data_IF_859090467750
#
_entry.id   IF_859090467750
#
_cell.length_a   1.000
_cell.length_b   1.000
_cell.length_c   1.000
_cell.angle_alpha   90.00
_cell.angle_beta   90.00
_cell.angle_gamma   90.00
#
_symmetry.space_group_name_H-M   'P 1'
#
loop_
_entity.id
_entity.type
_entity.pdbx_description
1 polymer ?
#
# COMPACT_ATOMS: atom_id res chain seq x y z
N UNK A 1 25.47 -12.33 -5.50
CA UNK A 1 24.75 -10.92 -5.89
C UNK A 1 24.60 -10.49 -7.11
N UNK A 2 23.94 -9.66 -7.44
CA UNK A 2 24.14 -9.50 -9.19
C UNK A 2 24.81 -8.44 -9.04
N UNK A 3 26.14 -8.28 -9.41
CA UNK A 3 27.13 -7.13 -8.56
C UNK A 3 27.65 -7.12 -10.27
N UNK A 4 27.63 -7.83 -11.23
CA UNK A 4 27.32 -7.03 -12.89
C UNK A 4 26.20 -7.44 -13.65
N UNK A 5 24.57 -7.07 -13.26
CA UNK A 5 23.57 -7.33 -13.76
C UNK A 5 23.78 -5.55 -14.52
N UNK A 6 23.65 -4.56 -13.56
CA UNK A 6 23.44 -3.24 -14.05
C UNK A 6 24.74 -2.62 -14.83
N UNK A 7 26.09 -3.22 -14.65
CA UNK A 7 26.84 -2.78 -15.97
C UNK A 7 26.58 -3.55 -16.92
N UNK A 8 26.23 -4.82 -16.93
CA UNK A 8 26.27 -5.93 -18.21
C UNK A 8 24.17 -5.03 -19.11
N UNK A 9 23.63 -4.77 -18.16
CA UNK A 9 22.51 -3.58 -19.06
C UNK A 9 22.77 -2.75 -19.78
N UNK A 10 23.74 -1.69 -18.53
CA UNK A 10 24.31 -1.07 -19.63
C UNK A 10 25.13 -1.15 -21.23
N UNK A 11 26.22 -1.63 -21.06
CA UNK A 11 27.15 -2.23 -21.78
C UNK A 11 25.66 -3.07 -23.02
N UNK A 12 25.07 -3.65 -22.87
CA UNK A 12 24.00 -4.16 -23.76
C UNK A 12 23.54 -2.92 -24.33
N UNK A 13 22.66 -2.31 -23.80
CA UNK A 13 22.18 -0.91 -24.07
C UNK A 13 22.62 -0.15 -25.01
N UNK A 14 24.18 0.73 -24.83
CA UNK A 14 24.91 1.28 -25.25
C UNK A 14 25.69 0.41 -26.57
N UNK A 15 25.64 -0.91 -26.68
CA UNK A 15 26.13 -1.33 -27.83
C UNK A 15 25.12 -1.01 -29.11
N UNK A 16 23.84 -1.49 -28.41
CA UNK A 16 22.64 -1.03 -29.37
C UNK A 16 22.14 0.03 -29.81
N UNK A 17 23.34 1.26 -29.58
CA UNK A 17 22.78 2.33 -30.03
C UNK A 17 21.83 2.94 -29.09
N UNK A 18 20.77 1.90 -27.80
CA UNK A 18 19.85 2.69 -27.42
C UNK A 18 19.64 3.70 -26.27
N UNK A 19 18.81 4.37 -26.56
CA UNK A 19 19.03 5.47 -25.68
C UNK A 19 18.02 5.26 -24.05
N UNK A 20 18.19 5.80 -23.26
CA UNK A 20 17.55 5.64 -21.81
C UNK A 20 15.80 5.69 -22.05
N UNK A 21 15.76 7.10 -22.63
CA UNK A 21 14.49 7.09 -22.88
C UNK A 21 13.81 6.39 -24.10
N UNK A 22 14.27 5.93 -24.98
CA UNK A 22 13.73 4.86 -26.01
C UNK A 22 13.67 3.46 -24.93
N UNK A 23 14.46 3.38 -24.39
CA UNK A 23 14.14 1.62 -23.48
C UNK A 23 13.01 1.59 -22.73
N UNK A 24 12.85 3.10 -22.16
CA UNK A 24 11.67 3.14 -20.77
C UNK A 24 10.77 2.99 -21.86
N UNK A 25 10.50 3.53 -23.00
CA UNK A 25 9.31 3.78 -23.62
C UNK A 25 8.47 4.63 -22.43
N UNK A 26 6.77 4.27 -22.57
CA UNK A 26 6.00 4.92 -21.52
C UNK A 26 6.25 4.97 -20.07
N UNK A 27 7.23 4.70 -19.46
CA UNK A 27 7.92 4.38 -18.38
C UNK A 27 6.70 3.63 -17.64
N UNK A 28 5.76 3.17 -17.82
CA UNK A 28 5.01 2.03 -16.98
C UNK A 28 5.41 1.45 -16.18
N UNK A 29 6.39 0.49 -16.92
CA UNK A 29 7.33 -0.81 -16.21
C UNK A 29 8.43 -0.55 -15.95
N UNK A 30 8.93 0.69 -15.76
CA UNK A 30 10.81 0.92 -15.68
C UNK A 30 10.55 2.60 -16.36
N UNK A 31 10.82 3.23 -15.21
CA UNK A 31 11.40 4.48 -15.15
C UNK A 31 12.73 4.79 -15.74
N UNK A 32 13.21 6.00 -16.11
CA UNK A 32 14.26 6.27 -16.96
C UNK A 32 15.29 6.24 -15.69
N UNK A 33 14.91 7.41 -14.56
CA UNK A 33 15.81 7.32 -13.16
C UNK A 33 15.55 5.86 -12.81
N UNK A 34 14.39 5.04 -12.92
CA UNK A 34 14.78 3.72 -11.84
C UNK A 34 15.96 2.91 -13.01
N UNK A 35 15.85 3.11 -14.41
CA UNK A 35 17.19 2.56 -15.23
C UNK A 35 18.36 2.68 -14.46
N UNK A 36 18.78 3.99 -14.50
CA UNK A 36 19.59 4.60 -14.26
C UNK A 36 20.35 4.19 -13.09
N UNK A 37 19.85 3.85 -12.09
CA UNK A 37 20.42 3.71 -10.33
C UNK A 37 20.40 1.76 -10.82
N UNK A 38 19.64 1.04 -11.21
CA UNK A 38 19.72 -0.42 -11.81
C UNK A 38 21.47 -0.24 -12.63
N UNK A 39 21.48 0.75 -13.89
CA UNK A 39 22.33 0.62 -14.13
C UNK A 39 24.31 1.08 -13.72
N UNK A 40 23.95 1.98 -12.89
CA UNK A 40 24.76 1.93 -11.79
C UNK A 40 25.10 0.90 -10.40
N UNK A 41 24.10 0.01 -10.84
CA UNK A 41 24.35 -0.75 -9.60
C UNK A 41 23.83 -0.27 -8.08
N UNK A 42 23.05 0.90 -8.14
CA UNK A 42 22.54 1.20 -6.91
C UNK A 42 20.94 0.68 -6.53
N UNK A 43 20.86 -0.07 -7.19
CA UNK A 43 19.50 -1.32 -7.16
C UNK A 43 19.38 -1.87 -7.79
N UNK A 44 18.56 -3.05 -7.36
CA UNK A 44 18.27 -4.18 -7.82
C UNK A 44 17.12 -4.36 -8.61
N UNK A 45 16.86 -4.69 -9.84
CA UNK A 45 15.21 -4.68 -9.69
C UNK A 45 14.72 -5.89 -9.51
N UNK A 46 13.49 -5.97 -9.51
CA UNK A 46 12.50 -6.92 -9.30
C UNK A 46 12.39 -8.02 -10.35
N UNK A 47 12.02 -8.74 -9.98
CA UNK A 47 11.65 -10.29 -11.40
C UNK A 47 11.00 -9.61 -12.60
N UNK A 48 9.76 -8.31 -12.32
CA UNK A 48 9.02 -8.09 -13.61
C UNK A 48 10.05 -7.20 -14.07
N UNK A 49 10.64 -6.15 -13.75
CA UNK A 49 11.50 -5.28 -14.64
C UNK A 49 12.80 -6.55 -14.85
N UNK A 50 12.84 -7.08 -14.28
CA UNK A 50 14.35 -8.22 -15.09
C UNK A 50 14.21 -8.60 -16.29
N UNK A 51 12.64 -9.07 -16.21
CA UNK A 51 12.33 -9.22 -17.30
C UNK A 51 11.95 -8.89 -18.49
N UNK A 52 11.42 -7.25 -18.36
CA UNK A 52 11.16 -5.95 -18.98
C UNK A 52 12.65 -6.06 -19.83
N UNK A 53 13.69 -5.49 -18.76
CA UNK A 53 14.97 -5.73 -19.56
C UNK A 53 15.62 -6.18 -20.49
N UNK A 54 15.53 -7.43 -19.50
CA UNK A 54 15.91 -8.95 -20.78
C UNK A 54 15.02 -8.74 -22.48
N UNK A 55 13.72 -8.55 -22.09
CA UNK A 55 12.59 -8.20 -23.49
C UNK A 55 13.47 -7.30 -24.20
N UNK A 56 13.97 -5.97 -23.98
CA UNK A 56 14.51 -4.84 -24.19
C UNK A 56 15.22 -5.41 -24.89
N UNK A 57 16.07 -5.57 -24.29
CA UNK A 57 17.78 -6.19 -24.56
C UNK A 57 17.80 -7.47 -25.34
N UNK A 58 16.42 -8.33 -26.14
CA UNK A 58 16.07 -9.45 -26.62
C UNK A 58 17.07 -10.56 -26.30
N UNK A 59 17.40 -10.56 -24.86
CA UNK A 59 18.76 -11.60 -24.48
C UNK A 59 17.92 -12.69 -23.36
N UNK A 60 18.05 -13.96 -23.04
CA UNK A 60 17.48 -14.42 -21.87
C UNK A 60 17.87 -13.52 -20.50
N UNK A 61 16.72 -13.40 -19.67
CA UNK A 61 17.37 -13.46 -18.09
C UNK A 61 18.45 -14.10 -17.64
N UNK A 62 18.82 -15.41 -17.86
CA UNK A 62 20.01 -15.73 -16.97
C UNK A 62 21.06 -15.31 -17.67
N UNK A 63 21.58 -14.47 -18.93
CA UNK A 63 22.45 -13.87 -19.23
C UNK A 63 22.68 -13.08 -18.66
N UNK A 64 21.93 -12.36 -18.17
CA UNK A 64 22.01 -10.84 -17.26
C UNK A 64 22.44 -11.17 -15.88
N UNK A 65 21.24 -12.23 -15.07
CA UNK A 65 21.86 -12.86 -13.91
C UNK A 65 22.66 -13.02 -13.53
N UNK A 66 23.46 -13.96 -14.37
CA UNK A 66 24.54 -15.48 -14.37
C UNK A 66 24.03 -16.26 -13.54
N UNK A 67 22.73 -16.73 -13.64
CA UNK A 67 22.55 -17.82 -13.28
C UNK A 67 21.97 -17.37 -11.16
N UNK A 68 21.81 -16.48 -11.05
CA UNK A 68 21.18 -16.13 -9.32
C UNK A 68 20.43 -15.61 -9.31
N UNK A 69 19.41 -16.40 -8.88
CA UNK A 69 18.24 -16.04 -8.47
C UNK A 69 17.75 -15.07 -7.97
N UNK A 70 16.79 -14.75 -8.71
CA UNK A 70 16.32 -13.18 -7.96
C UNK A 70 14.84 -13.17 -7.32
N UNK A 71 14.17 -15.07 -6.90
CA UNK A 71 13.50 -15.04 -5.87
C UNK A 71 13.85 -14.30 -4.20
N UNK A 72 12.65 -13.21 -3.69
CA UNK A 72 13.20 -13.20 -2.71
C UNK A 72 13.12 -14.47 -1.30
N UNK A 73 13.83 -13.76 -0.56
CA UNK A 73 13.77 -15.18 0.54
C UNK A 73 12.49 -15.69 1.35
N UNK A 74 12.17 -16.87 1.32
CA UNK A 74 10.97 -17.67 2.09
C UNK A 74 10.63 -16.55 3.70
N UNK A 75 11.70 -16.62 4.69
CA UNK A 75 11.30 -15.74 5.72
C UNK A 75 11.37 -14.24 5.37
N UNK A 76 11.98 -13.66 4.26
CA UNK A 76 11.12 -11.92 3.91
C UNK A 76 9.69 -12.21 3.87
N UNK A 77 9.44 -13.25 2.89
CA UNK A 77 7.91 -13.14 2.38
C UNK A 77 6.86 -13.73 3.59
N UNK A 78 6.99 -14.29 4.49
CA UNK A 78 6.82 -15.19 5.50
C UNK A 78 6.16 -13.60 6.86
N UNK A 79 7.54 -12.96 6.80
CA UNK A 79 7.40 -11.43 7.35
C UNK A 79 6.60 -10.62 7.02
N UNK A 80 6.76 -10.02 5.76
CA UNK A 80 6.27 -9.17 4.75
C UNK A 80 4.33 -9.58 5.09
N UNK A 81 3.90 -11.27 4.58
CA UNK A 81 2.37 -11.04 4.69
C UNK A 81 2.15 -10.96 6.13
N UNK A 82 2.73 -11.35 7.19
CA UNK A 82 2.46 -11.19 8.67
C UNK A 82 2.04 -9.45 8.86
N UNK A 83 3.46 -8.96 8.35
CA UNK A 83 2.68 -6.91 8.23
C UNK A 83 1.91 -6.84 7.60
N UNK A 84 1.28 -7.40 6.33
CA UNK A 84 0.05 -7.36 5.53
C UNK A 84 -1.21 -7.73 6.02
N UNK A 85 -1.16 -8.83 6.93
CA UNK A 85 -2.57 -9.51 7.64
C UNK A 85 -2.60 -9.04 9.04
N UNK A 86 -1.35 -8.86 9.93
CA UNK A 86 -1.81 -8.58 11.15
C UNK A 86 -2.66 -7.43 11.59
N UNK A 87 -3.93 -6.76 11.96
CA UNK A 87 -3.96 -5.73 12.45
C UNK A 87 -3.49 -5.72 13.99
N UNK A 88 -3.41 -4.43 14.01
CA UNK A 88 -2.64 -4.27 15.64
C UNK A 88 -3.39 -3.05 16.54
N UNK A 89 -4.49 -2.17 15.43
CA UNK A 89 -5.73 -1.26 16.75
C UNK A 89 -5.03 -0.40 17.50
N UNK A 90 -3.29 -0.16 17.42
CA UNK A 90 -2.85 0.75 18.17
C UNK A 90 -2.66 0.12 19.93
N UNK A 91 -2.78 -1.46 19.48
CA UNK A 91 -2.54 -2.66 20.87
C UNK A 91 -1.03 -2.60 20.85
N UNK A 92 -0.39 -2.03 22.01
CA UNK A 92 1.26 -1.65 22.11
C UNK A 92 1.99 -3.08 22.07
N UNK A 93 0.60 -4.18 22.53
CA UNK A 93 1.50 -5.60 22.20
C UNK A 93 1.75 -5.84 20.76
N UNK A 94 1.08 -5.64 20.08
CA UNK A 94 0.86 -6.05 18.69
C UNK A 94 1.85 -5.57 17.70
N UNK A 95 1.67 -4.05 18.34
CA UNK A 95 2.46 -2.58 17.64
C UNK A 95 4.51 -3.46 18.14
N UNK A 96 4.88 -3.70 19.19
CA UNK A 96 6.00 -4.23 19.43
C UNK A 96 6.29 -5.73 18.33
N UNK A 97 5.44 -6.72 18.66
CA UNK A 97 5.36 -7.66 17.30
C UNK A 97 5.87 -7.22 16.17
N UNK A 98 5.38 -6.15 15.64
CA UNK A 98 5.30 -6.02 14.46
C UNK A 98 6.57 -5.03 14.23
N UNK A 99 7.02 -4.49 15.31
CA UNK A 99 8.64 -3.83 15.47
C UNK A 99 9.40 -4.51 15.06
N UNK A 100 9.43 -5.91 15.88
CA UNK A 100 10.17 -7.01 15.91
C UNK A 100 10.42 -7.76 14.06
N UNK A 101 9.30 -7.41 13.59
CA UNK A 101 9.26 -8.30 12.43
C UNK A 101 9.86 -7.54 11.22
N UNK A 102 9.81 -6.08 11.34
CA UNK A 102 10.93 -5.07 10.48
C UNK A 102 12.42 -4.93 11.22
N UNK A 103 12.85 -4.92 12.06
CA UNK A 103 13.87 -5.12 12.68
C UNK A 103 14.73 -6.43 12.19
N UNK A 104 14.33 -7.83 12.09
CA UNK A 104 14.55 -8.54 11.67
C UNK A 104 15.06 -8.79 9.76
N UNK A 105 13.55 -7.55 9.37
CA UNK A 105 13.62 -7.51 7.93
C UNK A 105 14.93 -6.44 7.72
N UNK A 106 15.68 -5.08 8.14
CA UNK A 106 16.07 -4.57 8.04
C UNK A 106 17.76 -5.36 8.50
N UNK A 107 17.77 -5.88 9.51
CA UNK A 107 18.81 -6.53 9.77
C UNK A 107 19.46 -7.70 8.83
N UNK A 108 18.62 -8.19 8.43
CA UNK A 108 19.04 -9.52 7.98
C UNK A 108 18.69 -9.74 6.38
N UNK A 109 17.82 -8.42 5.29
CA UNK A 109 16.96 -9.29 4.58
C UNK A 109 17.20 -7.56 3.31
N UNK A 110 17.18 -6.58 4.42
CA UNK A 110 16.98 -5.37 3.67
C UNK A 110 17.95 -5.14 2.52
N UNK A 111 19.08 -5.35 2.51
CA UNK A 111 20.30 -4.79 1.77
C UNK A 111 19.96 -5.73 0.17
N UNK A 112 19.63 -6.84 0.53
CA UNK A 112 19.22 -7.47 -0.49
C UNK A 112 18.08 -7.86 -1.26
N UNK A 113 17.27 -6.97 -0.94
CA UNK A 113 15.64 -6.91 -0.94
C UNK A 113 15.77 -6.17 -2.41
N UNK A 114 15.37 -6.44 -3.96
CA UNK A 114 15.34 -5.33 -4.38
C UNK A 114 14.26 -3.74 -4.19
N UNK A 115 14.68 -2.61 -5.21
CA UNK A 115 14.15 -1.71 -4.90
C UNK A 115 12.59 -1.41 -4.32
N UNK A 116 11.96 -2.02 -4.96
CA UNK A 116 10.56 -1.71 -4.92
C UNK A 116 10.09 -2.50 -3.71
N UNK A 117 10.76 -3.89 -3.19
CA UNK A 117 10.92 -4.04 -1.94
C UNK A 117 11.07 -3.62 -0.57
N UNK A 118 12.19 -2.95 -0.74
CA UNK A 118 13.05 -1.78 0.26
C UNK A 118 11.87 -0.67 0.31
N UNK A 119 11.95 0.00 -0.59
CA UNK A 119 10.16 1.08 -0.89
C UNK A 119 9.08 0.58 -0.17
N UNK A 120 8.71 -0.80 -0.70
CA UNK A 120 7.65 -1.24 0.08
C UNK A 120 7.65 -1.24 2.02
N UNK A 121 8.82 -1.42 2.07
CA UNK A 121 8.92 -1.87 3.65
C UNK A 121 9.22 -0.75 4.31
N UNK A 122 9.73 0.11 3.60
CA UNK A 122 10.16 1.98 4.57
C UNK A 122 8.63 2.36 4.49
N UNK A 123 7.23 2.21 3.54
CA UNK A 123 6.28 2.42 3.42
C UNK A 123 5.52 2.06 4.74
N UNK A 124 5.44 0.95 4.43
CA UNK A 124 5.14 0.23 6.40
C UNK A 124 5.71 0.78 7.41
N UNK A 125 6.72 0.86 7.30
CA UNK A 125 7.53 1.23 8.48
C UNK A 125 6.88 3.13 9.00
N UNK A 126 6.85 3.59 7.75
CA UNK A 126 6.77 5.21 8.06
C UNK A 126 5.16 5.22 8.33
N UNK A 127 4.30 4.74 8.20
CA UNK A 127 2.78 4.52 8.67
C UNK A 127 2.54 4.61 10.05
N UNK A 128 3.58 3.50 10.99
CA UNK A 128 3.85 3.08 12.29
C UNK A 128 3.85 4.54 13.32
N UNK A 129 5.11 5.16 12.46
CA UNK A 129 5.93 6.26 13.04
C UNK A 129 5.09 7.76 13.11
N UNK A 130 4.21 7.75 13.80
CA UNK A 130 3.53 8.91 14.24
C UNK A 130 4.21 10.10 14.55
N UNK A 131 5.79 10.32 14.41
CA UNK A 131 6.16 11.50 13.91
C UNK A 131 6.85 10.92 12.70
N UNK A 132 5.81 11.36 11.04
CA UNK A 132 6.37 12.77 10.39
C UNK A 132 7.55 13.93 10.47
N UNK A 133 8.48 13.26 12.01
CA UNK A 133 8.97 14.79 12.10
C UNK A 133 9.56 15.24 11.29
N UNK A 134 9.28 16.27 10.64
CA UNK A 134 9.67 17.43 10.15
C UNK A 134 11.40 17.10 9.07
N UNK A 135 12.12 16.14 9.33
CA UNK A 135 13.21 15.45 9.33
C UNK A 135 13.09 14.14 7.86
N UNK A 136 13.59 14.79 7.16
CA UNK A 136 14.41 14.06 5.85
C UNK A 136 13.28 13.34 4.87
N UNK A 137 13.31 13.85 3.64
CA UNK A 137 12.95 13.80 2.53
C UNK A 137 13.06 12.52 2.14
N UNK A 138 12.14 11.81 2.95
CA UNK A 138 11.86 10.10 2.68
C UNK A 138 11.05 9.73 1.33
N UNK A 139 12.44 9.51 0.18
CA UNK A 139 11.92 9.29 -0.96
C UNK A 139 10.86 9.72 -1.99
N UNK A 140 10.83 11.48 -1.38
CA UNK A 140 9.29 12.08 -2.24
C UNK A 140 9.69 12.30 -3.73
N UNK A 141 11.17 11.99 -4.02
CA UNK A 141 10.92 11.74 -5.44
C UNK A 141 11.31 10.57 -5.72
N UNK A 142 11.47 9.14 -5.07
CA UNK A 142 10.85 8.14 -5.27
C UNK A 142 9.69 7.55 -5.73
N UNK A 143 9.08 8.29 -4.38
CA UNK A 143 7.18 7.91 -4.14
C UNK A 143 6.86 9.11 -5.24
N UNK A 144 7.40 10.21 -5.71
CA UNK A 144 6.94 10.46 -7.47
C UNK A 144 6.60 9.75 -8.19
N UNK A 145 8.19 9.69 -8.85
CA UNK A 145 8.28 7.76 -9.68
C UNK A 145 7.68 7.15 -9.42
N UNK A 146 7.47 6.61 -8.42
CA UNK A 146 6.38 5.19 -8.34
C UNK A 146 4.91 5.98 -8.80
N UNK A 147 4.96 7.36 -7.89
CA UNK A 147 3.37 7.43 -7.95
C UNK A 147 2.77 7.87 -9.45
N UNK A 148 3.45 8.26 -10.31
CA UNK A 148 3.56 8.43 -11.52
C UNK A 148 3.09 6.81 -12.32
N UNK A 149 3.87 5.99 -11.86
CA UNK A 149 3.46 4.53 -12.38
C UNK A 149 2.09 4.08 -12.08
N UNK A 150 1.99 4.19 -11.05
CA UNK A 150 0.08 4.19 -10.64
C UNK A 150 -0.85 4.75 -11.03
N UNK A 151 -0.65 5.92 -11.43
CA UNK A 151 -1.48 6.95 -12.13
C UNK A 151 -1.45 6.23 -13.46
N UNK A 152 -0.75 5.80 -14.38
CA UNK A 152 -0.88 4.77 -15.44
C UNK A 152 -1.14 3.60 -15.50
N UNK A 153 -1.08 2.60 -14.58
CA UNK A 153 -1.50 1.18 -13.81
C UNK A 153 -3.46 1.27 -14.41
N UNK A 154 -3.64 0.33 -14.72
CA UNK A 154 -4.88 -0.27 -15.02
C UNK A 154 -5.54 -1.21 -13.80
N UNK A 155 -4.59 -2.04 -13.54
CA UNK A 155 -4.91 -2.72 -12.43
C UNK A 155 -3.66 -3.19 -11.07
N UNK A 156 -4.21 -2.86 -10.19
CA UNK A 156 -3.08 -2.52 -8.38
C UNK A 156 -2.97 -4.49 -8.09
N UNK A 157 -1.43 -4.41 -7.84
CA UNK A 157 -0.94 -4.99 -7.34
C UNK A 157 -1.25 -4.85 -5.52
N UNK A 158 -0.79 -5.50 -4.26
CA UNK A 158 -0.57 -5.15 -3.64
C UNK A 158 0.60 -4.33 -2.47
N UNK A 159 1.48 -4.29 -3.30
CA UNK A 159 2.42 -3.41 -3.03
C UNK A 159 2.20 -1.70 -3.64
N UNK A 160 1.80 -1.63 -4.79
CA UNK A 160 0.47 -0.06 -5.26
C UNK A 160 -0.18 -0.12 -4.52
N UNK A 161 -0.92 -0.99 -3.57
CA UNK A 161 -2.00 -0.45 -2.23
C UNK A 161 -1.22 0.24 -1.43
N UNK A 162 -0.11 -0.41 -0.70
CA UNK A 162 0.93 0.02 0.34
C UNK A 162 1.09 1.22 -0.16
N UNK A 163 1.92 1.20 -1.21
CA UNK A 163 2.27 2.99 -1.47
C UNK A 163 0.92 4.07 -1.42
N UNK A 164 -0.21 3.73 -2.05
CA UNK A 164 -1.36 4.20 -1.84
C UNK A 164 -1.74 4.47 -0.63
N UNK A 165 -1.61 3.39 0.54
CA UNK A 165 -2.06 3.71 1.99
C UNK A 165 -1.24 5.07 2.30
N UNK A 166 0.23 4.88 1.90
CA UNK A 166 0.98 5.81 2.89
C UNK A 166 0.64 7.35 1.52
N UNK A 167 0.49 7.18 0.62
CA UNK A 167 0.37 8.15 -0.04
C UNK A 167 -0.79 9.23 0.58
N UNK A 168 -2.46 8.38 0.95
CA UNK A 168 -3.52 9.10 1.46
C UNK A 168 -2.81 9.21 2.86
N UNK A 169 -1.66 8.62 3.65
CA UNK A 169 -1.81 9.24 4.57
C UNK A 169 -0.82 10.57 4.91
N UNK A 170 -0.10 10.56 3.97
CA UNK A 170 0.52 11.62 3.79
C UNK A 170 -0.39 12.81 3.32
N UNK A 171 -1.39 12.95 3.05
CA UNK A 171 -2.46 13.70 2.15
C UNK A 171 -3.12 14.42 3.53
N UNK A 172 -3.52 13.26 4.47
CA UNK A 172 -4.18 13.35 5.36
C UNK A 172 -3.65 14.45 6.36
N UNK A 173 -2.30 14.76 6.62
CA UNK A 173 -1.24 15.18 6.97
C UNK A 173 -0.92 16.75 6.40
N UNK A 174 -0.95 16.48 5.08
CA UNK A 174 0.14 17.74 4.35
C UNK A 174 -1.37 18.45 3.13
N UNK A 175 -2.21 18.23 3.58
CA UNK A 175 -3.63 18.68 3.23
C UNK A 175 -3.05 20.13 3.25
N UNK A 176 -3.35 21.10 1.61
CA UNK A 176 -3.27 22.60 1.42
C UNK A 176 -1.75 23.15 1.12
N UNK A 177 -0.63 22.04 1.58
CA UNK A 177 0.72 22.26 0.92
C UNK A 177 1.10 22.43 -0.49
N UNK A 178 1.10 23.27 -0.65
CA UNK A 178 1.11 23.23 -2.60
C UNK A 178 2.33 22.18 -2.78
N UNK A 179 1.93 21.21 -3.46
CA UNK A 179 2.59 19.53 -3.67
C UNK A 179 1.60 18.38 -3.99
N UNK A 180 2.34 17.71 -4.55
CA UNK A 180 1.72 16.60 -4.99
C UNK A 180 0.29 15.96 -4.00
N UNK A 181 -0.21 16.22 -2.70
CA UNK A 181 -1.06 16.18 -2.77
C UNK A 181 -2.53 17.22 -2.69
N UNK A 182 -2.74 17.13 -4.05
CA UNK A 182 -4.00 17.88 -4.24
C UNK A 182 -5.44 17.49 -3.89
N UNK A 183 -6.22 17.65 -3.82
CA UNK A 183 -7.85 17.62 -4.29
C UNK A 183 -8.32 16.46 -5.21
N UNK A 184 -7.40 17.31 -6.28
CA UNK A 184 -7.05 16.27 -7.69
C UNK A 184 -7.03 14.78 -7.64
N UNK A 185 -5.81 14.71 -7.44
CA UNK A 185 -4.58 13.42 -7.03
C UNK A 185 -6.06 12.56 -6.16
N UNK A 186 -6.33 13.35 -5.18
CA UNK A 186 -6.97 12.62 -3.96
C UNK A 186 -8.52 11.73 -4.75
N UNK A 187 -9.63 12.92 -5.26
CA UNK A 187 -10.03 11.79 -6.20
C UNK A 187 -9.82 11.31 -7.39
N UNK A 188 -9.00 11.44 -7.99
CA UNK A 188 -8.70 10.48 -8.79
C UNK A 188 -7.78 8.90 -8.53
N UNK A 189 -7.46 9.24 -7.55
CA UNK A 189 -7.19 7.89 -6.95
C UNK A 189 -8.19 7.55 -5.94
N UNK A 190 -9.30 8.12 -5.38
CA UNK A 190 -9.93 7.22 -5.22
C UNK A 190 -11.03 6.81 -6.20
N UNK A 191 -11.14 7.45 -7.47
CA UNK A 191 -12.11 6.80 -8.15
C UNK A 191 -11.59 5.58 -8.65
N UNK A 192 -9.86 5.59 -8.78
CA UNK A 192 -9.40 4.25 -9.39
C UNK A 192 -9.41 3.27 -8.65
N UNK A 193 -9.60 3.81 -7.26
CA UNK A 193 -9.42 2.41 -5.96
C UNK A 193 -11.22 1.64 -5.79
N UNK A 194 -12.17 2.37 -6.34
CA UNK A 194 -13.86 2.21 -6.05
C UNK A 194 -13.90 1.49 -7.77
N UNK A 195 -13.03 1.40 -8.80
CA UNK A 195 -13.07 1.44 -10.14
C UNK A 195 -12.22 0.01 -10.10
N UNK A 196 -11.53 -0.64 -9.12
CA UNK A 196 -10.66 -1.77 -8.97
C UNK A 196 -11.59 -2.73 -9.29
N UNK A 197 -11.49 -4.14 -9.81
CA UNK A 197 -12.63 -5.44 -10.01
C UNK A 197 -11.60 -6.25 -10.47
N UNK A 198 -12.48 -7.57 -10.47
CA UNK A 198 -11.88 -9.07 -10.67
C UNK A 198 -10.04 -9.05 -9.96
N UNK A 199 -9.83 -8.47 -9.07
CA UNK A 199 -8.67 -8.65 -8.08
C UNK A 199 -8.28 -10.47 -7.45
N UNK A 200 -6.89 -10.02 -7.49
CA UNK A 200 -6.59 -11.44 -6.75
C UNK A 200 -7.04 -11.62 -5.15
N UNK A 201 -7.34 -12.48 -4.39
CA UNK A 201 -8.00 -12.20 -2.85
C UNK A 201 -7.29 -11.22 -1.95
N UNK A 202 -5.98 -12.06 -2.78
CA UNK A 202 -4.45 -10.78 -1.22
C UNK A 202 -4.86 -9.35 -1.80
N UNK A 203 -5.14 -9.16 -3.12
CA UNK A 203 -5.28 -7.32 -3.61
C UNK A 203 -6.18 -6.73 -2.97
N UNK A 204 -7.69 -8.04 -3.03
CA UNK A 204 -8.87 -7.18 -2.69
C UNK A 204 -8.84 -6.96 -1.17
N UNK A 205 -8.13 -7.91 -0.26
CA UNK A 205 -7.72 -7.65 1.20
C UNK A 205 -7.41 -6.11 1.46
N UNK A 206 -6.03 -5.95 0.43
CA UNK A 206 -5.22 -4.76 1.04
C UNK A 206 -5.92 -3.26 0.54
N UNK A 207 -6.62 -3.43 -0.58
CA UNK A 207 -7.77 -2.63 -1.28
C UNK A 207 -8.95 -2.21 -0.05
N UNK A 208 -9.78 -3.31 0.44
CA UNK A 208 -10.53 -3.16 1.60
C UNK A 208 -9.93 -2.57 2.85
N UNK A 209 -8.62 -2.83 2.73
CA UNK A 209 -8.00 -2.05 4.08
C UNK A 209 -7.43 -0.43 3.37
N UNK A 210 -7.18 -0.18 2.57
CA UNK A 210 -6.79 0.80 2.23
C UNK A 210 -8.02 1.94 1.96
N UNK A 211 -9.26 1.10 1.39
CA UNK A 211 -10.60 2.40 1.46
C UNK A 211 -10.97 2.16 2.94
N UNK A 212 -10.99 0.99 3.85
CA UNK A 212 -11.12 1.37 5.38
C UNK A 212 -10.32 2.50 6.28
N UNK A 213 -9.25 2.27 6.36
CA UNK A 213 -8.44 3.34 6.65
C UNK A 213 -8.45 4.97 6.14
N UNK A 214 -8.78 5.34 4.95
CA UNK A 214 -8.74 6.24 4.38
C UNK A 214 -10.07 6.81 4.55
N UNK A 215 -11.24 6.38 5.09
CA UNK A 215 -13.12 6.64 4.57
C UNK A 215 -12.72 8.23 5.70
N UNK A 216 -11.93 8.64 6.61
CA UNK A 216 -11.89 9.34 7.72
C UNK A 216 -11.63 10.67 6.46
N UNK A 217 -11.05 10.67 5.69
CA UNK A 217 -11.11 11.81 4.61
C UNK A 217 -11.61 12.11 3.90
N UNK A 218 -12.78 10.98 3.15
CA UNK A 218 -14.32 11.47 2.66
C UNK A 218 -15.22 12.05 3.64
N UNK A 219 -15.13 11.56 5.19
CA UNK A 219 -16.34 12.36 6.00
C UNK A 219 -15.56 13.93 6.17
N UNK A 220 -13.93 14.10 6.42
CA UNK A 220 -13.43 15.25 6.30
C UNK A 220 -13.82 16.48 5.13
N UNK A 221 -14.01 15.72 3.64
CA UNK A 221 -13.91 16.50 2.82
C UNK A 221 -15.58 16.29 2.29
N UNK A 222 -16.71 16.24 3.22
CA UNK A 222 -17.83 15.74 2.92
C UNK A 222 -18.81 15.04 1.93
N UNK A 223 -17.14 14.52 1.36
CA UNK A 223 -18.14 13.27 -0.21
C UNK A 223 -18.88 12.32 0.79
N UNK A 224 -20.21 12.68 0.75
CA UNK A 224 -20.82 11.55 1.14
C UNK A 224 -21.13 10.36 0.05
N UNK A 225 -21.00 10.33 -1.29
CA UNK A 225 -21.16 9.73 -2.45
C UNK A 225 -19.89 8.58 -1.87
N UNK A 226 -17.92 9.12 -2.20
CA UNK A 226 -17.47 8.05 -1.53
C UNK A 226 -17.90 7.34 -0.39
N UNK A 227 -18.06 7.77 1.10
CA UNK A 227 -18.48 7.06 2.19
C UNK A 227 -19.13 5.94 1.55
N UNK A 228 -20.43 5.86 0.37
CA UNK A 228 -21.71 5.25 0.64
C UNK A 228 -20.90 4.11 -0.62
N UNK A 229 -20.00 4.35 -1.49
CA UNK A 229 -19.09 3.56 -2.02
C UNK A 229 -18.59 2.63 -2.01
N UNK A 230 -17.74 3.49 -0.89
CA UNK A 230 -16.38 2.45 0.49
C UNK A 230 -17.29 1.30 0.64
N UNK A 231 -18.49 1.93 1.82
CA UNK A 231 -18.90 0.96 2.37
C UNK A 231 -19.65 -0.39 1.23
N UNK A 232 -20.45 -0.26 0.75
CA UNK A 232 -20.41 -0.85 -0.30
C UNK A 232 -19.73 -1.93 -0.71
N UNK A 233 -18.63 -1.34 -1.66
CA UNK A 233 -17.47 -1.74 -1.66
C UNK A 233 -16.58 -2.99 -1.03
N UNK A 234 -16.47 -2.45 -0.01
CA UNK A 234 -15.96 -2.99 1.10
C UNK A 234 -16.76 -4.62 1.57
N UNK A 235 -17.65 -4.38 1.96
CA UNK A 235 -19.01 -5.23 2.33
C UNK A 235 -18.71 -6.37 0.79
N UNK A 236 -18.87 -5.87 -0.64
CA UNK A 236 -18.78 -6.66 -1.34
C UNK A 236 -17.31 -7.81 -1.12
N UNK A 237 -16.21 -6.59 -1.23
CA UNK A 237 -14.88 -7.67 -1.08
C UNK A 237 -14.91 -8.69 -0.31
N UNK A 238 -15.35 -8.40 1.34
CA UNK A 238 -15.54 -9.09 2.48
C UNK A 238 -16.00 -10.09 2.12
N UNK A 239 -17.02 -10.20 1.30
CA UNK A 239 -18.37 -11.28 0.72
C UNK A 239 -17.47 -12.21 -0.52
N UNK A 240 -16.45 -11.79 -0.97
CA UNK A 240 -16.05 -12.42 -2.18
C UNK A 240 -14.80 -13.41 -1.86
N UNK A 241 -13.73 -12.70 -1.01
CA UNK A 241 -12.94 -12.85 -0.68
C UNK A 241 -12.88 -13.78 1.16
N UNK A 242 -14.60 -13.82 1.63
CA UNK A 242 -14.96 -15.02 2.58
C UNK A 242 -14.09 -14.58 4.46
N UNK A 243 -13.46 -13.02 3.98
CA UNK A 243 -13.00 -12.66 4.97
C UNK A 243 -13.65 -11.37 5.53
N UNK A 244 -13.83 -11.68 6.95
CA UNK A 244 -14.72 -10.51 7.88
C UNK A 244 -14.19 -10.05 8.89
N UNK A 245 -12.64 -10.41 9.08
CA UNK A 245 -12.07 -9.95 10.15
C UNK A 245 -12.41 -8.36 10.20
N UNK A 246 -12.86 -7.19 9.03
CA UNK A 246 -12.74 -6.13 9.05
C UNK A 246 -14.21 -5.72 9.46
N UNK A 247 -15.57 -6.52 9.60
CA UNK A 247 -16.73 -6.36 9.59
C UNK A 247 -16.85 -5.46 10.96
N UNK A 248 -16.58 -5.65 11.91
CA UNK A 248 -16.14 -4.44 13.38
C UNK A 248 -16.35 -2.93 12.57
N UNK A 249 -15.07 -2.75 11.78
CA UNK A 249 -15.02 -1.74 10.96
C UNK A 249 -15.47 -1.24 10.64
N UNK A 250 -16.17 -1.86 9.32
CA UNK A 250 -16.92 -1.22 8.33
C UNK A 250 -18.47 -0.61 9.32
N UNK A 251 -18.89 -2.14 10.13
CA UNK A 251 -19.83 -1.35 11.09
C UNK A 251 -19.60 0.31 12.04
N UNK A 252 -18.33 -0.06 12.34
CA UNK A 252 -17.78 1.40 12.92
C UNK A 252 -18.32 3.01 12.15
N UNK A 253 -17.83 2.34 10.24
CA UNK A 253 -18.47 3.50 9.75
C UNK A 253 -19.84 3.70 8.98
N UNK A 254 -20.19 2.57 9.39
CA UNK A 254 -21.91 2.72 8.82
C UNK A 254 -22.71 3.39 9.75
N UNK A 255 -21.88 3.29 11.33
CA UNK A 255 -23.04 4.22 12.13
C UNK A 255 -22.54 5.41 12.32
N UNK A 256 -20.83 5.70 11.59
CA UNK A 256 -21.03 7.37 11.77
C UNK A 256 -21.53 7.96 10.44
N UNK A 257 -21.59 7.00 9.66
CA UNK A 257 -22.17 7.28 8.33
C UNK A 257 -23.74 7.81 8.79
N UNK A 258 -24.35 7.08 9.42
CA UNK A 258 -25.84 7.64 10.02
C UNK A 258 -25.82 8.40 11.08
N UNK A 259 -25.25 8.36 12.03
CA UNK A 259 -24.87 9.31 12.66
C UNK A 259 -24.77 11.18 11.94
N UNK A 260 -24.02 11.14 11.37
CA UNK A 260 -23.30 12.29 10.60
C UNK A 260 -24.36 12.58 9.46
N UNK A 261 -24.55 11.84 8.47
CA UNK A 261 -25.04 12.42 7.30
C UNK A 261 -27.11 11.72 7.13
N UNK A 262 -27.23 10.71 7.83
CA UNK A 262 -28.80 10.67 8.02
C UNK A 262 -29.35 11.06 9.34
N UNK A 263 -28.81 11.33 10.31
CA UNK A 263 -29.14 11.60 11.22
C UNK A 263 -30.15 10.54 12.30
N UNK A 264 -30.21 9.25 11.92
CA UNK A 264 -30.54 8.15 12.39
C UNK A 264 -30.00 7.78 13.09
N UNK A 265 -30.42 7.74 14.91
CA UNK A 265 -29.48 7.13 16.06
C UNK A 265 -29.86 6.05 16.30
N UNK A 266 -31.15 5.60 15.92
CA UNK A 266 -31.75 4.03 16.06
C UNK A 266 -30.70 3.33 15.04
N UNK A 267 -31.11 3.64 13.70
CA UNK A 267 -29.69 2.31 13.05
C UNK A 267 -28.56 2.54 13.46
N UNK A 268 -27.54 3.83 13.63
CA UNK A 268 -26.41 3.67 14.22
C UNK A 268 -26.81 2.58 15.26
N UNK A 269 -27.21 2.94 16.58
CA UNK A 269 -26.86 2.06 17.19
C UNK A 269 -27.17 0.58 16.86
N UNK A 270 -28.05 0.01 16.08
CA UNK A 270 -28.41 -0.99 15.93
C UNK A 270 -26.88 -2.03 14.93
N UNK A 271 -25.97 -0.79 14.20
CA UNK A 271 -24.42 -1.26 13.77
C UNK A 271 -23.50 -1.20 14.47
N UNK A 272 -23.47 0.15 15.46
CA UNK A 272 -22.98 0.15 17.43
C UNK A 272 -22.98 -1.44 17.68
N UNK A 273 -24.15 -2.22 18.33
CA UNK A 273 -24.41 -3.54 18.38
C UNK A 273 -23.88 -4.53 17.69
N UNK A 274 -23.83 -4.67 16.40
CA UNK A 274 -23.50 -5.57 15.52
C UNK A 274 -21.90 -5.53 15.67
N UNK A 275 -21.37 -4.24 15.87
CA UNK A 275 -19.75 -4.15 15.73
C UNK A 275 -19.27 -4.80 16.77
N UNK A 276 -19.75 -4.96 17.88
CA UNK A 276 -19.37 -5.30 19.61
C UNK A 276 -19.58 -7.05 19.18
N UNK A 277 -20.74 -7.39 18.73
CA UNK A 277 -21.07 -8.81 18.78
C UNK A 277 -19.80 -9.47 17.63
N UNK A 278 -19.48 -8.55 16.01
CA UNK A 278 -18.36 -9.20 15.64
C UNK A 278 -16.72 -9.52 16.31
N UNK A 279 -17.02 -8.55 17.30
CA UNK A 279 -15.33 -8.09 18.16
C UNK A 279 -15.22 -9.13 18.86
N UNK A 280 -16.79 -9.34 19.44
CA UNK A 280 -16.43 -11.02 20.46
C UNK A 280 -16.75 -12.06 20.09
N UNK A 281 -16.96 -12.47 18.39
CA UNK A 281 -17.04 -13.76 18.03
C UNK A 281 -15.56 -13.76 17.65
N UNK A 282 -15.05 -12.96 17.00
CA UNK A 282 -13.64 -12.60 16.41
C UNK A 282 -12.42 -13.05 17.55
N UNK A 283 -13.37 -12.98 18.94
CA UNK A 283 -12.12 -13.18 20.17
C UNK A 283 -11.06 -11.62 20.20
N UNK A 284 -11.88 -10.80 19.87
CA UNK A 284 -10.79 -9.55 20.25
C UNK A 284 -11.34 -8.57 20.73
N UNK A 285 -11.04 -8.50 22.05
CA UNK A 285 -11.72 -7.76 23.10
C UNK A 285 -11.31 -6.91 23.09
N UNK A 286 -9.73 -6.43 22.71
CA UNK A 286 -9.23 -4.88 22.64
C UNK A 286 -9.87 -4.09 21.60
N UNK A 287 -10.17 -4.81 20.38
CA UNK A 287 -10.72 -4.01 19.65
C UNK A 287 -12.37 -3.66 20.18
N UNK A 288 -13.16 -4.48 20.74
CA UNK A 288 -14.51 -4.30 21.68
C UNK A 288 -14.58 -3.05 22.54
N UNK A 289 -13.28 -3.24 23.10
CA UNK A 289 -12.83 -1.93 23.83
C UNK A 289 -12.74 -0.42 23.52
N UNK A 290 -12.00 -0.54 22.55
CA UNK A 290 -12.10 0.66 21.38
C UNK A 290 -12.98 1.08 20.67
N UNK A 291 -14.17 -0.07 19.84
CA UNK A 291 -15.46 0.34 19.89
C UNK A 291 -16.35 1.03 20.38
N UNK A 292 -16.57 1.05 21.74
CA UNK A 292 -17.27 1.27 22.94
C UNK A 292 -16.93 2.51 23.22
N UNK A 293 -15.27 2.75 23.56
CA UNK A 293 -14.65 4.06 23.36
C UNK A 293 -14.86 4.88 22.60
N UNK A 294 -14.62 4.81 21.08
CA UNK A 294 -15.28 5.44 20.17
C UNK A 294 -16.93 5.82 19.76
N UNK A 295 -17.76 5.27 20.51
CA UNK A 295 -19.23 5.07 20.75
C UNK A 295 -19.50 6.27 21.39
N UNK A 296 -19.32 5.94 22.56
CA UNK A 296 -19.13 7.29 23.24
C UNK A 296 -18.82 8.60 23.44
N UNK A 297 -17.47 8.49 22.32
CA UNK A 297 -17.12 10.15 21.83
C UNK A 297 -17.98 10.48 20.62
N UNK A 298 -18.58 9.88 19.92
CA UNK A 298 -19.75 10.56 18.86
C UNK A 298 -20.98 10.08 19.14
N UNK A 299 -21.29 10.17 20.67
CA UNK A 299 -22.65 10.42 21.20
C UNK A 299 -22.36 12.17 21.94
N UNK A 300 -21.64 12.03 22.20
CA UNK A 300 -20.97 13.63 23.09
C UNK A 300 -20.91 14.65 22.36
#
# INVERSE_FOLDING_TARGET
>A
MLKHFGSKVRNLRVTRNITREDFCGDETELSVRQLARIESGQSIPNLTKAHYIAKQLNVKLDILTGGESLELPKRYKELKYKLLRTPTYGDANRLAVREAYFDEIYEVFYEELPEDERLIIDCMQSKLDVHFSVNDNFGITILHDYFDQIKKKKEYTTNDFVMIDLYLLCFSINYGMKSLYSLENYHFIMSKLLEQDNLLPEDNFQLNNVLLNHVELAFQFKQKKYVQQIIHRSNAIMTEIHDFQKRPILSLIEWKYLLIIEKDRTKAETCFKQSILFAELIGDLYLKGKLIEEWNKDLT
#
